data_IF_070065988000
#
_entry.id   IF_070065988000
#
_cell.length_a   1.000
_cell.length_b   1.000
_cell.length_c   1.000
_cell.angle_alpha   90.00
_cell.angle_beta   90.00
_cell.angle_gamma   90.00
#
_symmetry.space_group_name_H-M   'P 1'
#
loop_
_entity.id
_entity.type
_entity.pdbx_description
1 polymer ?
#
# COMPACT_ATOMS: atom_id res chain seq x y z
N UNK A 1 -17.35 -1.79 5.85
CA UNK A 1 -17.07 -0.64 4.81
C UNK A 1 -16.82 -1.18 3.71
N UNK A 2 -17.24 -0.79 2.59
CA UNK A 2 -16.19 -0.88 1.41
C UNK A 2 -15.88 0.24 1.22
N UNK A 3 -14.22 -0.04 1.22
CA UNK A 3 -13.54 1.70 1.25
C UNK A 3 -13.21 2.04 -0.32
N UNK A 4 -13.15 1.04 -1.17
CA UNK A 4 -12.84 1.18 -2.47
C UNK A 4 -14.03 0.99 -3.50
N UNK A 5 -15.45 1.29 -3.17
CA UNK A 5 -16.67 0.76 -3.89
C UNK A 5 -16.66 1.60 -5.13
N UNK A 6 -16.05 2.71 -5.45
CA UNK A 6 -16.11 4.01 -6.48
C UNK A 6 -14.53 3.49 -7.31
N UNK A 7 -14.25 2.18 -6.97
CA UNK A 7 -12.70 2.12 -7.57
C UNK A 7 -12.95 1.18 -8.30
N UNK A 8 -11.64 1.60 -9.45
CA UNK A 8 -11.91 -0.39 -10.60
C UNK A 8 -10.88 -0.90 -10.22
N UNK A 9 -11.63 -2.20 -9.80
CA UNK A 9 -10.96 -3.19 -9.60
C UNK A 9 -9.81 -3.60 -10.77
N UNK A 10 -8.61 -3.99 -10.00
CA UNK A 10 -7.63 -4.20 -10.96
C UNK A 10 -6.93 -5.92 -10.40
N UNK A 11 -5.91 -6.26 -11.41
CA UNK A 11 -5.11 -7.58 -11.55
C UNK A 11 -3.87 -7.50 -10.58
N UNK A 12 -3.48 -7.45 -9.46
CA UNK A 12 -2.67 -7.80 -8.80
C UNK A 12 -1.72 -8.89 -9.03
N UNK A 13 -0.85 -8.73 -9.27
CA UNK A 13 0.02 -10.56 -9.90
C UNK A 13 0.71 -10.86 -8.50
N UNK A 14 0.29 -12.00 -8.11
CA UNK A 14 0.77 -12.29 -6.13
C UNK A 14 0.20 -11.82 -5.71
N UNK A 15 -0.48 -11.00 -5.99
CA UNK A 15 -1.83 -10.76 -4.54
C UNK A 15 -2.61 -11.67 -3.94
N UNK A 16 -2.65 -11.75 -2.62
CA UNK A 16 -3.80 -12.42 -1.69
C UNK A 16 -4.96 -11.73 -2.03
N UNK A 17 -5.36 -10.54 -2.04
CA UNK A 17 -6.16 -9.39 -1.85
C UNK A 17 -6.92 -8.68 -2.96
N UNK A 18 -7.69 -8.35 -3.05
CA UNK A 18 -8.48 -7.25 -4.47
C UNK A 18 -7.54 -6.06 -4.32
N UNK A 19 -7.53 -5.81 -5.80
CA UNK A 19 -6.69 -4.36 -5.78
C UNK A 19 -7.77 -3.46 -6.73
N UNK A 20 -7.72 -2.18 -5.91
CA UNK A 20 -8.39 -1.18 -6.74
C UNK A 20 -7.60 -0.26 -7.13
N UNK A 21 -8.33 1.00 -8.05
CA UNK A 21 -7.40 1.80 -8.67
C UNK A 21 -8.67 3.19 -8.46
N UNK A 22 -8.57 3.86 -8.82
CA UNK A 22 -9.22 5.28 -9.37
C UNK A 22 -7.98 6.36 -9.61
N UNK A 23 -8.43 7.12 -10.84
CA UNK A 23 -7.57 8.15 -10.72
C UNK A 23 -8.38 10.05 -11.10
N UNK A 24 -7.90 10.74 -10.13
CA UNK A 24 -8.12 11.86 -9.91
C UNK A 24 -7.07 13.07 -9.49
N UNK A 25 -7.48 14.10 -10.62
CA UNK A 25 -6.59 15.06 -11.00
C UNK A 25 -4.99 14.70 -11.37
N UNK A 26 -5.33 13.55 -12.39
CA UNK A 26 -3.86 13.33 -13.22
C UNK A 26 -3.39 12.24 -11.81
N UNK A 27 -3.56 12.17 -10.91
CA UNK A 27 -3.09 11.11 -9.82
C UNK A 27 -3.23 9.75 -9.85
N UNK A 28 -2.79 8.71 -10.19
CA UNK A 28 -3.54 7.51 -9.46
C UNK A 28 -3.53 7.17 -8.22
N UNK A 29 -4.15 6.57 -8.10
CA UNK A 29 -4.89 6.11 -6.58
C UNK A 29 -4.76 4.38 -7.07
N UNK A 30 -3.78 3.74 -6.00
CA UNK A 30 -4.02 2.34 -6.01
C UNK A 30 -4.14 1.84 -5.13
N UNK A 31 -5.56 0.92 -4.75
CA UNK A 31 -6.01 0.78 -3.10
C UNK A 31 -6.08 -0.86 -2.80
N UNK A 32 -5.76 -1.05 -1.58
CA UNK A 32 -6.31 -2.52 -1.46
C UNK A 32 -6.31 -2.49 0.56
N UNK A 33 -7.90 -3.53 0.82
CA UNK A 33 -8.03 -3.82 1.93
C UNK A 33 -7.73 -4.99 2.65
N UNK A 34 -6.58 -4.86 3.87
CA UNK A 34 -6.02 -5.76 4.44
C UNK A 34 -6.32 -5.63 6.04
N UNK A 35 -7.78 -5.31 6.22
CA UNK A 35 -7.92 -4.81 7.52
C UNK A 35 -8.19 -5.93 8.42
N UNK A 36 -8.67 -7.40 7.31
CA UNK A 36 -8.90 -8.20 7.95
C UNK A 36 -8.04 -9.80 8.11
N UNK A 37 -6.87 -9.02 7.40
CA UNK A 37 -5.42 -9.88 7.21
C UNK A 37 -5.17 -10.26 8.89
N UNK A 38 -4.14 -10.68 9.23
CA UNK A 38 -3.05 -11.20 9.66
C UNK A 38 -1.54 -11.36 8.94
N UNK A 39 -0.60 -10.47 9.95
CA UNK A 39 1.13 -10.82 9.51
C UNK A 39 1.33 -12.09 9.19
N UNK A 40 2.01 -12.35 7.70
CA UNK A 40 2.67 -11.62 7.01
C UNK A 40 2.16 -11.12 5.58
N UNK A 41 0.74 -11.51 5.72
CA UNK A 41 -0.09 -11.48 4.39
C UNK A 41 0.02 -9.75 3.97
N UNK A 42 -0.56 -9.13 4.51
CA UNK A 42 -0.78 -7.41 4.36
C UNK A 42 0.25 -6.81 4.27
N UNK A 43 1.53 -7.37 4.44
CA UNK A 43 2.66 -6.76 4.25
C UNK A 43 3.47 -7.65 2.63
N UNK A 44 3.05 -8.26 2.20
CA UNK A 44 3.19 -8.61 0.96
C UNK A 44 2.44 -7.88 -0.06
N UNK A 45 1.39 -8.00 0.39
CA UNK A 45 0.26 -7.01 -0.31
C UNK A 45 0.60 -5.90 -0.18
N UNK A 46 1.06 -5.49 0.59
CA UNK A 46 1.81 -3.90 0.16
C UNK A 46 3.08 -3.92 0.18
N UNK A 47 3.56 -4.16 -0.31
CA UNK A 47 5.30 -4.71 -1.27
C UNK A 47 4.07 -4.46 -2.50
N UNK A 48 3.79 -5.63 -3.11
CA UNK A 48 3.19 -5.72 -3.81
C UNK A 48 2.20 -4.05 -4.74
N UNK A 49 1.54 -3.65 -3.64
CA UNK A 49 0.77 -2.19 -4.68
C UNK A 49 2.05 -1.20 -4.26
N UNK A 50 3.09 -0.98 -3.38
CA UNK A 50 4.23 -0.43 -3.64
C UNK A 50 5.00 -0.53 -5.11
N UNK A 51 5.21 -1.60 -5.74
CA UNK A 51 5.69 -2.35 -6.73
C UNK A 51 5.18 -2.00 -8.17
N UNK A 52 3.82 -1.72 -7.63
CA UNK A 52 2.77 -0.52 -8.91
C UNK A 52 3.47 1.07 -9.06
N UNK A 53 3.85 1.24 -7.86
CA UNK A 53 4.40 3.11 -8.18
C UNK A 53 5.49 2.66 -9.19
N UNK A 54 4.90 3.48 -10.32
CA UNK A 54 5.77 3.62 -11.21
C UNK A 54 6.45 5.36 -11.40
N UNK A 55 5.64 6.04 -10.50
CA UNK A 55 6.20 7.37 -10.75
C UNK A 55 5.27 8.20 -9.51
N UNK A 56 5.83 9.38 -9.20
CA UNK A 56 5.04 10.15 -8.23
C UNK A 56 3.89 11.16 -8.24
N UNK A 57 2.97 10.74 -9.20
CA UNK A 57 1.73 10.58 -9.46
C UNK A 57 0.79 9.35 -9.31
N UNK A 58 1.40 8.42 -8.76
CA UNK A 58 1.21 7.31 -8.27
C UNK A 58 1.24 6.98 -6.66
N UNK A 59 0.10 7.08 -6.16
CA UNK A 59 -0.24 6.89 -4.23
C UNK A 59 -1.19 5.17 -4.26
N UNK A 60 -0.49 5.13 -2.90
CA UNK A 60 -1.05 3.79 -2.78
C UNK A 60 -2.11 4.14 -1.44
N UNK A 61 -3.06 3.32 -1.36
CA UNK A 61 -4.12 3.38 -0.42
C UNK A 61 -4.46 2.01 0.45
N UNK A 62 -3.37 1.95 1.43
CA UNK A 62 -3.66 0.95 2.37
C UNK A 62 -4.96 0.78 3.74
N UNK A 63 -5.94 0.05 3.43
CA UNK A 63 -6.58 0.36 5.34
C UNK A 63 -5.57 -1.25 5.55
N UNK A 64 -5.40 -0.95 6.74
CA UNK A 64 -4.98 -1.45 7.91
C UNK A 64 -6.00 -2.11 9.39
N UNK A 65 -5.42 -3.19 9.93
CA UNK A 65 -6.06 -3.09 11.26
C UNK A 65 -5.76 -2.26 12.27
N UNK A 66 -4.15 -2.23 11.95
CA UNK A 66 -3.19 -1.51 12.56
C UNK A 66 -2.39 -0.84 11.82
N UNK A 67 -1.51 0.26 12.74
CA UNK A 67 -0.21 0.61 11.87
C UNK A 67 0.55 -0.10 11.37
N UNK A 68 1.21 -0.43 10.58
CA UNK A 68 1.90 -1.90 9.88
C UNK A 68 3.60 -1.09 10.62
N UNK A 69 4.00 -0.88 11.57
CA UNK A 69 5.28 -0.57 12.12
C UNK A 69 6.47 -1.26 11.39
N UNK A 70 6.69 -2.75 11.17
CA UNK A 70 7.65 -3.19 10.25
C UNK A 70 7.89 -2.79 8.97
N UNK A 71 7.23 -2.41 8.31
CA UNK A 71 6.61 -2.48 7.09
C UNK A 71 7.42 -0.84 6.82
N UNK A 72 7.07 0.13 7.51
CA UNK A 72 7.66 1.52 7.38
C UNK A 72 9.30 1.45 6.92
N UNK A 73 9.93 1.40 8.23
CA UNK A 73 11.45 1.00 7.91
C UNK A 73 12.24 0.51 6.44
N UNK A 74 11.14 -0.57 5.80
CA UNK A 74 12.00 -0.75 4.73
C UNK A 74 10.97 -0.20 3.40
N UNK A 75 10.26 0.43 3.64
CA UNK A 75 9.80 1.68 2.63
C UNK A 75 10.18 3.17 2.62
N UNK A 76 10.53 3.34 4.07
CA UNK A 76 10.84 5.28 4.34
C UNK A 76 12.29 5.43 3.98
N UNK A 77 12.68 5.11 2.96
CA UNK A 77 14.06 5.36 2.06
C UNK A 77 13.37 6.00 0.52
N UNK A 78 12.11 5.24 0.28
CA UNK A 78 12.06 5.35 -1.03
C UNK A 78 10.72 6.29 -0.92
N UNK A 79 9.39 6.07 -0.32
CA UNK A 79 8.23 6.52 0.27
C UNK A 79 8.11 7.09 1.21
N UNK A 80 7.41 8.73 1.08
CA UNK A 80 6.32 8.93 2.49
C UNK A 80 5.30 8.69 2.30
N UNK A 81 4.93 8.21 3.59
CA UNK A 81 3.71 7.82 4.19
C UNK A 81 2.82 9.06 5.02
N UNK A 82 1.52 8.77 5.21
CA UNK A 82 0.59 9.37 5.96
C UNK A 82 0.05 8.52 6.71
N UNK A 83 -0.94 8.36 7.39
CA UNK A 83 -1.57 7.81 8.22
C UNK A 83 -2.79 8.13 8.96
N UNK A 84 -3.77 7.84 9.03
CA UNK A 84 -5.12 8.25 9.86
C UNK A 84 -6.21 6.97 10.05
N UNK A 85 -6.65 7.30 11.83
CA UNK A 85 -7.31 6.52 12.18
C UNK A 85 -8.83 6.87 11.79
N UNK A 86 -9.12 5.57 11.29
CA UNK A 86 -10.64 5.69 10.79
C UNK A 86 -11.30 5.19 12.03
N UNK A 87 -12.97 5.96 11.61
CA UNK A 87 -13.76 5.91 12.81
C UNK A 87 -14.28 4.64 12.94
N UNK A 88 -13.92 3.37 12.26
CA UNK A 88 -14.13 1.93 12.59
C UNK A 88 -12.14 1.79 13.51
N UNK A 89 -11.90 2.32 14.33
CA UNK A 89 -10.45 1.97 14.44
C UNK A 89 -9.83 1.41 13.84
N UNK A 90 -9.88 1.32 12.28
CA UNK A 90 -8.58 0.64 11.08
C UNK A 90 -7.84 2.10 10.93
N UNK A 91 -6.94 1.56 10.52
CA UNK A 91 -5.76 2.60 10.13
C UNK A 91 -5.58 2.89 8.48
N UNK A 92 -5.80 4.39 8.16
CA UNK A 92 -5.65 4.15 6.55
C UNK A 92 -4.29 4.55 6.95
N UNK A 93 -3.60 4.05 5.62
CA UNK A 93 -2.29 4.90 5.16
C UNK A 93 -1.98 5.03 3.47
N UNK A 94 -1.68 5.98 3.62
CA UNK A 94 -1.22 6.54 2.22
C UNK A 94 0.16 6.87 1.90
N UNK A 95 1.02 6.24 0.90
CA UNK A 95 1.79 6.29 0.51
C UNK A 95 2.28 7.23 -0.96
N UNK A 96 3.00 7.81 -0.97
CA UNK A 96 3.74 8.38 -1.95
C UNK A 96 5.45 8.34 -2.24
N UNK A 97 5.63 8.03 -3.70
CA UNK A 97 7.12 8.04 -4.00
C UNK A 97 7.49 9.56 -3.85
N UNK A 98 9.08 9.51 -3.15
CA UNK A 98 9.67 10.56 -2.92
C UNK A 98 10.22 11.37 -4.02
N UNK A 99 10.59 12.42 -4.05
CA UNK A 99 11.13 12.89 -5.21
C UNK A 99 12.50 12.71 -5.39
N UNK A 100 13.07 12.66 -6.49
CA UNK A 100 14.46 11.66 -6.79
C UNK A 100 14.77 10.20 -6.76
N UNK A 101 13.66 9.61 -6.51
CA UNK A 101 13.73 8.47 -6.01
C UNK A 101 13.13 7.81 -7.30
N UNK A 102 14.09 6.55 -7.85
CA UNK A 102 13.36 5.65 -8.95
C UNK A 102 12.74 4.51 -8.48
N UNK A 103 11.80 4.59 -9.22
CA UNK A 103 10.91 3.36 -8.64
C UNK A 103 11.48 1.67 -9.23
N UNK A 104 12.06 1.44 -7.84
CA UNK A 104 12.46 0.23 -8.29
C UNK A 104 11.75 -1.28 -7.33
N UNK A 105 11.97 -2.28 -8.09
CA UNK A 105 11.39 -3.26 -7.13
C UNK A 105 11.82 -3.48 -5.52
N UNK A 106 10.94 -3.53 -4.56
CA UNK A 106 11.34 -4.07 -3.57
C UNK A 106 11.19 -5.50 -3.23
N UNK A 107 12.26 -5.77 -2.96
CA UNK A 107 12.57 -7.30 -2.62
C UNK A 107 11.61 -7.43 -1.49
N UNK A 108 10.84 -9.07 -1.72
CA UNK A 108 9.44 -9.52 -0.99
C UNK A 108 10.39 -10.30 0.45
N UNK A 109 11.90 -10.47 -0.16
CA UNK A 109 12.55 -11.13 0.98
C UNK A 109 12.57 -10.64 2.26
N UNK A 110 11.36 -10.81 2.82
CA UNK A 110 11.63 -10.43 4.50
C UNK A 110 12.48 -11.88 5.17
N UNK A 111 13.35 -11.23 4.84
CA UNK A 111 14.56 -12.54 6.09
C UNK A 111 14.57 -12.08 7.70
N UNK A 112 13.40 -12.55 8.45
CA UNK A 112 13.28 -12.83 9.59
C UNK A 112 15.02 -13.01 10.17
N UNK A 113 15.49 -12.25 11.05
CA UNK A 113 16.82 -12.70 11.51
C UNK A 113 15.91 -12.99 12.95
N UNK A 114 16.63 -14.46 13.30
CA UNK A 114 15.85 -15.05 14.74
C UNK A 114 16.38 -14.76 15.82
#
# INVERSE_FOLDING_TARGET
MNYFENWQKIKADGASLDFYKKTENQTEFIGFDSSKCTPPEPMVNAVIALNLVKDKNIKVVMINHKFPAGLIPKIEDKFDHTSEILEDGNVKLVFSLKDKVQPSLLDTNCECHG
#
